data_IF_492530095184
#
_entry.id   IF_492530095184
#
_cell.length_a   1.000
_cell.length_b   1.000
_cell.length_c   1.000
_cell.angle_alpha   90.00
_cell.angle_beta   90.00
_cell.angle_gamma   90.00
#
_symmetry.space_group_name_H-M   'P 1'
#
loop_
_entity.id
_entity.type
_entity.pdbx_description
1 polymer ?
#
# COMPACT_ATOMS: atom_id res chain seq x y z
N UNK A 1 1.73 -20.64 -11.30
CA UNK A 1 3.09 -21.11 -11.28
C UNK A 1 3.39 -22.34 -12.79
N UNK A 2 4.55 -22.38 -13.51
CA UNK A 2 4.24 -23.29 -14.54
C UNK A 2 5.63 -24.13 -14.51
N UNK A 3 6.37 -24.81 -14.01
CA UNK A 3 7.32 -25.72 -14.29
C UNK A 3 8.35 -25.57 -13.16
N UNK A 4 8.43 -25.28 -11.74
CA UNK A 4 9.10 -25.93 -10.47
C UNK A 4 9.99 -24.23 -10.29
N UNK A 5 9.93 -23.51 -11.27
CA UNK A 5 10.99 -21.95 -11.25
C UNK A 5 9.32 -20.88 -10.87
N UNK A 6 9.38 -20.32 -9.79
CA UNK A 6 8.18 -19.13 -10.08
C UNK A 6 8.34 -18.38 -11.17
N UNK A 7 8.60 -18.12 -12.48
CA UNK A 7 8.02 -16.96 -13.20
C UNK A 7 7.25 -16.32 -12.77
N UNK A 8 7.55 -14.72 -12.98
CA UNK A 8 6.47 -13.66 -12.91
C UNK A 8 6.19 -13.07 -14.55
N UNK A 9 4.96 -13.34 -14.74
CA UNK A 9 4.52 -12.68 -16.27
C UNK A 9 3.76 -11.40 -16.22
N UNK A 10 4.11 -10.03 -16.66
CA UNK A 10 3.19 -9.45 -16.77
C UNK A 10 2.80 -8.79 -18.07
N UNK A 11 1.02 -8.61 -17.98
CA UNK A 11 0.44 -8.26 -18.97
C UNK A 11 0.02 -6.25 -18.79
N UNK A 12 -0.18 -5.82 -20.31
CA UNK A 12 -0.43 -4.29 -20.03
C UNK A 12 -1.30 -4.31 -20.91
N UNK A 13 -2.26 -3.91 -19.89
CA UNK A 13 -3.73 -3.52 -21.08
C UNK A 13 -4.03 -1.98 -21.10
N UNK A 14 -5.07 -1.81 -21.74
CA UNK A 14 -4.99 -0.31 -22.23
C UNK A 14 -7.00 0.06 -21.52
N UNK A 15 -7.34 1.03 -21.79
CA UNK A 15 -8.24 1.61 -20.88
C UNK A 15 -9.88 0.70 -21.22
N UNK A 16 -9.71 -0.12 -22.50
CA UNK A 16 -11.00 -0.93 -22.55
C UNK A 16 -10.40 -2.20 -22.46
N UNK A 17 -9.53 -2.52 -21.34
CA UNK A 17 -9.31 -3.82 -20.74
C UNK A 17 -8.48 -4.89 -21.63
N UNK A 18 -8.18 -4.19 -23.13
CA UNK A 18 -7.44 -4.81 -24.20
C UNK A 18 -6.42 -5.31 -23.96
N UNK A 19 -5.84 -6.62 -23.75
CA UNK A 19 -4.23 -6.69 -24.26
C UNK A 19 -3.03 -6.27 -24.59
N UNK A 20 -2.23 -5.72 -24.27
CA UNK A 20 -1.50 -4.59 -25.50
C UNK A 20 0.29 -5.52 -25.38
N UNK A 21 0.64 -5.99 -24.54
CA UNK A 21 1.77 -6.69 -24.70
C UNK A 21 1.27 -8.52 -25.13
N UNK A 22 2.22 -9.53 -25.66
CA UNK A 22 1.99 -10.68 -25.87
C UNK A 22 0.93 -11.78 -25.02
N UNK A 23 0.04 -12.36 -26.13
CA UNK A 23 -0.78 -13.51 -25.41
C UNK A 23 -0.23 -13.88 -24.50
N UNK A 24 -0.95 -13.77 -23.06
CA UNK A 24 -0.50 -14.86 -21.49
C UNK A 24 0.62 -14.02 -21.05
N UNK A 25 0.83 -12.99 -21.62
CA UNK A 25 1.81 -11.81 -20.76
C UNK A 25 3.51 -12.12 -21.51
N UNK A 26 4.25 -11.25 -20.84
CA UNK A 26 5.62 -11.49 -21.00
C UNK A 26 6.58 -11.80 -19.69
N UNK A 27 7.54 -12.39 -19.62
CA UNK A 27 8.10 -12.61 -18.52
C UNK A 27 8.76 -11.26 -17.58
N UNK A 28 8.23 -11.29 -16.38
CA UNK A 28 8.82 -9.69 -16.41
C UNK A 28 9.46 -9.84 -14.89
N UNK A 29 9.83 -11.57 -14.42
CA UNK A 29 10.91 -12.19 -13.48
C UNK A 29 10.90 -13.35 -13.66
N UNK A 30 12.04 -13.93 -13.79
CA UNK A 30 12.55 -15.30 -14.33
C UNK A 30 14.18 -15.05 -13.93
N UNK A 31 14.51 -16.47 -12.95
CA UNK A 31 16.22 -16.06 -12.36
C UNK A 31 15.89 -17.48 -12.59
N UNK A 32 16.63 -18.43 -13.25
CA UNK A 32 17.48 -19.95 -13.98
C UNK A 32 17.65 -20.22 -12.73
N UNK A 33 16.97 -21.24 -12.35
CA UNK A 33 17.91 -22.13 -10.65
C UNK A 33 17.29 -21.69 -9.48
N UNK A 34 16.58 -20.04 -9.60
CA UNK A 34 15.92 -19.61 -8.60
C UNK A 34 14.71 -19.12 -8.41
N UNK A 35 13.91 -19.79 -6.95
CA UNK A 35 12.50 -19.33 -7.02
C UNK A 35 12.18 -17.44 -6.74
N UNK A 36 11.13 -17.05 -7.32
CA UNK A 36 10.82 -15.74 -7.28
C UNK A 36 9.57 -15.80 -6.23
N UNK A 37 10.07 -15.33 -5.07
CA UNK A 37 9.37 -15.38 -3.75
C UNK A 37 8.33 -14.10 -3.54
N UNK A 38 8.62 -12.66 -4.11
CA UNK A 38 7.73 -11.53 -4.08
C UNK A 38 8.14 -10.58 -5.15
N UNK A 39 6.92 -9.91 -5.77
CA UNK A 39 7.45 -8.87 -7.01
C UNK A 39 6.42 -7.70 -6.52
N UNK A 40 7.38 -6.20 -7.08
CA UNK A 40 6.45 -5.22 -7.09
C UNK A 40 6.81 -4.72 -8.26
N UNK A 41 6.05 -3.94 -9.00
CA UNK A 41 6.32 -2.89 -9.84
C UNK A 41 6.01 -1.71 -9.74
N UNK A 42 6.58 -0.27 -10.63
CA UNK A 42 5.98 1.08 -10.36
C UNK A 42 6.49 1.14 -11.68
N UNK A 43 5.10 2.27 -12.40
CA UNK A 43 5.19 3.14 -13.37
C UNK A 43 6.13 4.34 -13.38
N UNK A 44 7.15 3.92 -13.90
CA UNK A 44 8.36 5.51 -13.94
C UNK A 44 7.53 6.43 -15.27
N UNK A 45 7.76 7.78 -14.81
CA UNK A 45 7.43 8.88 -15.01
C UNK A 45 7.52 9.14 -17.04
N UNK A 46 8.82 8.34 -17.51
CA UNK A 46 8.75 7.80 -18.79
C UNK A 46 7.71 6.98 -19.48
N UNK A 47 6.80 6.25 -18.74
CA UNK A 47 5.95 5.32 -19.21
C UNK A 47 6.20 3.62 -18.74
N UNK A 48 7.81 3.36 -18.58
CA UNK A 48 8.03 2.01 -18.40
C UNK A 48 7.76 1.68 -17.25
N UNK A 49 8.03 0.39 -17.15
CA UNK A 49 7.83 -0.45 -15.81
C UNK A 49 9.28 -0.81 -15.29
N UNK A 50 9.25 -0.20 -14.38
CA UNK A 50 10.15 -1.05 -12.57
C UNK A 50 9.93 -2.24 -12.05
N UNK A 51 10.65 -3.56 -12.67
CA UNK A 51 9.45 -4.85 -11.78
C UNK A 51 10.89 -4.60 -11.13
N UNK A 52 10.96 -5.44 -9.20
CA UNK A 52 11.54 -5.61 -8.39
C UNK A 52 11.07 -6.83 -7.64
N UNK A 53 12.14 -7.49 -7.18
CA UNK A 53 11.76 -9.05 -7.44
C UNK A 53 12.71 -9.67 -6.46
N UNK A 54 12.06 -10.21 -5.07
CA UNK A 54 13.18 -10.99 -4.55
C UNK A 54 13.16 -12.64 -5.06
N UNK A 55 14.39 -13.04 -4.84
CA UNK A 55 14.53 -14.70 -4.98
C UNK A 55 16.04 -15.02 -4.60
N UNK A 56 15.97 -16.56 -4.79
CA UNK A 56 17.05 -17.21 -4.38
C UNK A 56 16.76 -18.74 -4.13
N UNK A 57 17.85 -19.45 -4.19
CA UNK A 57 17.73 -21.12 -4.81
C UNK A 57 17.64 -21.83 -3.61
N UNK A 58 17.33 -21.81 -2.45
CA UNK A 58 17.34 -22.35 -1.13
C UNK A 58 17.46 -21.82 -0.04
N UNK A 59 16.45 -21.72 0.98
CA UNK A 59 16.76 -20.76 2.31
C UNK A 59 17.86 -21.69 3.14
N UNK A 60 18.97 -20.62 4.13
CA UNK A 60 18.35 -18.86 3.97
C UNK A 60 19.43 -18.53 2.79
N UNK A 61 18.88 -17.02 2.16
CA UNK A 61 19.32 -16.07 1.49
C UNK A 61 18.44 -15.93 0.40
N UNK A 62 18.62 -14.24 0.54
CA UNK A 62 17.34 -14.19 -0.44
C UNK A 62 18.26 -13.14 -1.03
N UNK A 63 18.12 -13.00 -2.40
CA UNK A 63 18.84 -11.90 -3.25
C UNK A 63 17.56 -10.62 -3.56
N UNK A 64 18.01 -9.53 -3.91
CA UNK A 64 16.76 -8.22 -4.34
C UNK A 64 17.50 -8.29 -5.48
N UNK A 65 16.39 -7.75 -7.03
CA UNK A 65 16.73 -7.09 -8.09
C UNK A 65 15.86 -6.48 -8.62
N UNK A 66 16.32 -5.87 -9.60
CA UNK A 66 15.85 -4.93 -10.31
C UNK A 66 15.96 -5.12 -11.80
N UNK A 67 14.41 -4.82 -12.48
CA UNK A 67 14.57 -5.04 -14.41
C UNK A 67 13.85 -3.64 -14.79
N UNK A 68 14.20 -2.77 -15.61
CA UNK A 68 13.09 -2.28 -16.44
C UNK A 68 13.02 -2.70 -17.91
N UNK A 69 11.57 -2.32 -18.11
CA UNK A 69 10.91 -2.52 -19.49
C UNK A 69 10.12 -1.52 -19.68
N UNK A 70 10.13 -1.62 -21.14
CA UNK A 70 10.26 -0.40 -21.89
C UNK A 70 8.25 -0.75 -22.15
N UNK A 71 7.48 0.15 -22.88
CA UNK A 71 6.14 0.32 -22.88
C UNK A 71 5.83 -0.88 -23.53
N UNK A 72 6.77 -0.95 -24.31
CA UNK A 72 6.21 -2.55 -25.56
C UNK A 72 6.50 -3.77 -25.15
N UNK A 73 6.90 -4.02 -23.48
CA UNK A 73 7.40 -5.24 -22.60
C UNK A 73 8.86 -5.25 -22.64
N UNK A 74 10.03 -5.02 -23.70
CA UNK A 74 10.73 -5.29 -24.15
C UNK A 74 11.69 -4.87 -22.79
N UNK A 75 12.62 -5.90 -22.36
CA UNK A 75 13.90 -5.26 -21.14
C UNK A 75 14.83 -4.18 -21.88
N UNK A 76 15.38 -3.17 -21.17
CA UNK A 76 15.73 -2.00 -21.40
C UNK A 76 17.03 -2.27 -20.75
N UNK A 77 17.45 -2.90 -19.47
CA UNK A 77 18.70 -3.00 -19.38
C UNK A 77 19.35 -4.56 -19.93
N UNK A 78 20.18 -4.87 -20.42
CA UNK A 78 21.01 -5.83 -20.31
C UNK A 78 20.78 -7.27 -19.34
N UNK A 79 21.16 -6.97 -18.20
CA UNK A 79 20.59 -7.98 -16.95
C UNK A 79 19.67 -6.91 -15.89
N UNK A 80 19.63 -7.44 -15.15
CA UNK A 80 19.00 -7.16 -13.82
C UNK A 80 20.06 -6.50 -12.74
N UNK A 81 19.74 -5.96 -12.66
CA UNK A 81 20.61 -5.03 -11.46
C UNK A 81 20.39 -5.05 -9.88
N UNK A 82 21.40 -5.86 -9.38
CA UNK A 82 21.25 -6.22 -7.85
C UNK A 82 21.20 -5.65 -6.94
N UNK A 83 20.18 -5.27 -5.78
CA UNK A 83 19.98 -4.14 -5.03
C UNK A 83 21.08 -5.26 -3.61
N UNK A 84 20.34 -6.33 -3.24
CA UNK A 84 20.64 -7.20 -2.35
C UNK A 84 21.44 -8.84 -2.89
N UNK A 85 22.61 -9.00 -2.33
CA UNK A 85 23.13 -10.16 -2.38
C UNK A 85 22.99 -11.15 -1.74
N UNK A 86 22.66 -12.34 -1.63
CA UNK A 86 22.52 -13.92 -1.18
C UNK A 86 23.85 -13.19 -0.17
N UNK A 87 23.92 -13.06 1.20
CA UNK A 87 24.96 -12.58 2.36
C UNK A 87 24.78 -13.26 3.36
N UNK A 88 25.39 -14.16 4.11
CA UNK A 88 25.37 -14.39 5.66
C UNK A 88 25.59 -13.10 6.32
N UNK A 89 25.02 -13.07 7.83
CA UNK A 89 24.14 -13.57 8.31
C UNK A 89 22.51 -13.59 8.11
N UNK A 90 22.11 -12.98 6.82
CA UNK A 90 21.04 -12.58 6.30
C UNK A 90 19.97 -13.65 6.19
N UNK A 91 19.21 -14.01 6.42
CA UNK A 91 17.97 -15.05 6.55
C UNK A 91 17.67 -14.85 5.16
N UNK A 92 16.61 -14.14 4.77
CA UNK A 92 15.95 -13.46 3.42
C UNK A 92 15.42 -12.30 3.57
N UNK A 93 14.90 -11.91 2.23
CA UNK A 93 14.22 -10.18 2.13
C UNK A 93 12.44 -10.74 2.15
N UNK A 94 11.76 -10.51 3.12
CA UNK A 94 10.68 -10.97 3.24
C UNK A 94 10.12 -9.70 3.09
N UNK A 95 9.80 -8.65 2.93
CA UNK A 95 9.15 -7.76 2.62
C UNK A 95 9.82 -5.97 2.22
N UNK A 96 8.99 -5.67 0.66
CA UNK A 96 9.61 -4.66 0.01
C UNK A 96 8.59 -3.96 -0.51
N UNK A 97 8.80 -2.15 -0.74
CA UNK A 97 8.31 -1.84 -1.27
C UNK A 97 8.76 -0.62 -2.49
N UNK A 98 7.87 -0.30 -3.47
CA UNK A 98 8.69 0.49 -4.90
C UNK A 98 7.91 1.70 -5.14
N UNK A 99 8.88 2.85 -4.83
CA UNK A 99 7.87 4.46 -5.05
C UNK A 99 8.78 4.52 -6.61
N UNK A 100 8.00 4.77 -7.40
CA UNK A 100 8.64 5.54 -8.48
C UNK A 100 8.91 7.02 -8.20
N UNK A 101 10.29 7.40 -9.02
CA UNK A 101 11.21 8.76 -8.94
C UNK A 101 11.37 9.48 -10.06
N UNK A 102 11.29 10.67 -10.00
CA UNK A 102 12.28 11.04 -11.39
C UNK A 102 13.53 10.61 -11.42
N UNK A 103 13.41 10.12 -12.77
CA UNK A 103 15.26 9.01 -13.19
C UNK A 103 15.15 8.02 -12.32
N UNK A 104 14.05 7.39 -11.54
CA UNK A 104 14.36 5.90 -11.25
C UNK A 104 13.32 6.24 -10.20
N UNK A 105 13.44 4.76 -9.14
CA UNK A 105 12.62 4.15 -8.31
C UNK A 105 13.17 4.01 -6.88
N UNK A 106 12.81 4.61 -5.93
CA UNK A 106 12.97 4.15 -4.37
C UNK A 106 12.36 2.99 -4.19
N UNK A 107 13.47 1.82 -3.73
CA UNK A 107 13.25 0.70 -3.44
C UNK A 107 13.52 0.41 -1.51
N UNK A 108 12.59 0.26 -0.32
CA UNK A 108 12.39 0.25 0.89
C UNK A 108 12.43 -1.34 0.90
N UNK A 109 13.55 -2.32 1.43
CA UNK A 109 13.39 -3.50 2.05
C UNK A 109 13.80 -3.57 3.33
N UNK A 110 13.04 -4.95 4.05
CA UNK A 110 13.63 -5.44 5.07
C UNK A 110 14.53 -6.68 4.47
N UNK A 111 15.77 -6.90 5.52
CA UNK A 111 16.59 -7.89 5.56
C UNK A 111 16.64 -8.70 7.15
N UNK A 112 15.84 -9.88 7.49
CA UNK A 112 15.85 -10.47 8.62
C UNK A 112 17.22 -11.49 8.75
N UNK A 113 17.85 -11.03 9.93
CA UNK A 113 19.05 -11.84 10.03
C UNK A 113 18.43 -13.25 10.97
N UNK A 114 19.87 -14.22 10.54
CA UNK A 114 19.66 -15.51 11.43
C UNK A 114 19.70 -15.49 12.69
N UNK A 115 18.33 -15.72 13.70
CA UNK A 115 18.14 -15.48 14.71
C UNK A 115 17.58 -14.27 15.23
N UNK A 116 17.75 -13.27 14.40
CA UNK A 116 17.34 -11.87 14.60
C UNK A 116 15.98 -10.81 14.14
N UNK A 117 15.97 -10.04 13.93
CA UNK A 117 15.07 -9.08 14.14
C UNK A 117 15.40 -8.54 12.29
N UNK A 118 14.16 -8.39 11.66
CA UNK A 118 13.87 -7.52 10.23
C UNK A 118 14.96 -6.30 10.58
N UNK A 119 15.89 -5.82 9.76
CA UNK A 119 16.23 -4.80 9.43
C UNK A 119 15.63 -3.47 8.08
N UNK A 120 15.71 -2.78 8.38
CA UNK A 120 15.21 -1.41 6.96
C UNK A 120 15.94 -0.75 6.47
N UNK A 121 16.17 -1.07 5.44
CA UNK A 121 17.33 -0.17 4.22
C UNK A 121 16.27 -0.06 2.84
N UNK A 122 17.25 1.30 2.50
CA UNK A 122 16.56 1.31 1.16
C UNK A 122 17.40 2.45 0.40
N UNK A 123 17.31 1.93 -0.98
CA UNK A 123 18.05 2.19 -1.96
C UNK A 123 17.38 2.93 -3.16
N UNK A 124 18.00 3.74 -3.93
CA UNK A 124 17.30 4.15 -4.94
C UNK A 124 17.88 3.62 -6.75
N UNK A 125 17.57 2.88 -7.55
CA UNK A 125 17.59 2.08 -8.88
C UNK A 125 17.13 3.79 -9.91
N UNK A 126 18.49 3.61 -10.28
CA UNK A 126 18.27 5.16 -11.73
C UNK A 126 17.90 4.21 -12.81
N UNK A 127 17.01 5.20 -13.62
CA UNK A 127 16.97 4.99 -15.19
C UNK A 127 17.93 3.77 -15.83
N UNK A 128 19.07 4.04 -15.75
CA UNK A 128 19.91 3.40 -16.09
C UNK A 128 20.36 1.77 -15.53
N UNK A 129 19.74 1.80 -14.68
CA UNK A 129 20.37 0.78 -13.78
C UNK A 129 21.43 1.03 -12.50
N UNK A 130 21.93 1.85 -12.35
CA UNK A 130 23.10 2.50 -11.61
C UNK A 130 22.22 2.28 -10.02
N UNK A 131 22.99 1.92 -8.88
CA UNK A 131 21.97 2.07 -7.81
C UNK A 131 22.96 3.63 -7.25
N UNK A 132 21.92 4.39 -5.70
CA UNK A 132 22.67 5.77 -5.76
C UNK A 132 23.20 5.21 -4.35
N UNK A 133 22.64 4.41 -3.38
CA UNK A 133 23.95 4.58 -2.05
C UNK A 133 25.27 2.52 -2.48
N UNK A 134 24.31 2.01 -3.93
CA UNK A 134 25.20 0.76 -3.87
C UNK A 134 24.06 -0.62 -3.11
N UNK A 135 25.26 -1.76 -3.52
CA UNK A 135 24.82 -2.73 -2.74
C UNK A 135 24.31 -3.10 -1.11
N UNK A 136 22.94 -3.32 -0.88
CA UNK A 136 22.69 -3.27 0.51
C UNK A 136 22.03 -2.54 0.63
N UNK A 137 22.24 -0.84 0.42
CA UNK A 137 21.35 0.15 0.18
C UNK A 137 22.05 1.04 1.80
N UNK A 138 21.04 2.11 2.20
CA UNK A 138 21.47 3.12 3.08
C UNK A 138 20.25 2.16 4.45
N UNK A 139 20.79 2.20 5.81
CA UNK A 139 19.98 1.61 6.81
C UNK A 139 18.92 3.10 7.24
N UNK A 140 17.68 2.68 7.15
CA UNK A 140 16.64 3.76 7.42
C UNK A 140 16.87 3.32 9.05
N UNK A 141 16.87 2.67 10.05
CA UNK A 141 16.29 1.81 11.34
C UNK A 141 16.86 0.66 11.41
N UNK A 142 17.27 0.69 12.99
CA UNK A 142 17.96 -0.15 13.85
C UNK A 142 16.84 -1.02 14.34
N UNK A 143 15.63 -0.87 14.57
CA UNK A 143 14.60 -1.29 15.24
C UNK A 143 14.01 -2.09 14.68
N UNK A 144 13.18 -3.61 15.01
CA UNK A 144 12.30 -4.60 13.94
C UNK A 144 11.05 -3.73 13.98
N UNK A 145 10.09 -4.83 12.81
CA UNK A 145 8.89 -4.71 12.71
C UNK A 145 8.42 -5.08 11.18
N UNK A 146 7.04 -4.56 10.47
CA UNK A 146 6.83 -4.69 9.17
C UNK A 146 7.08 -3.01 8.21
N UNK A 147 7.46 -3.22 7.34
CA UNK A 147 7.40 -2.02 6.43
C UNK A 147 5.83 -1.90 6.16
N UNK A 148 5.53 -0.69 5.51
CA UNK A 148 4.18 -0.64 5.33
C UNK A 148 4.47 0.51 3.91
N UNK A 149 4.65 1.34 3.96
CA UNK A 149 5.22 1.97 2.46
C UNK A 149 6.02 3.39 2.47
N UNK A 150 5.79 3.78 1.33
CA UNK A 150 7.06 4.94 0.79
C UNK A 150 5.99 5.95 -0.13
N UNK A 151 6.33 7.33 0.39
CA UNK A 151 5.79 8.15 -0.11
C UNK A 151 6.53 9.62 -0.78
N UNK A 152 6.53 9.56 -2.02
CA UNK A 152 7.06 10.91 -2.66
C UNK A 152 6.82 12.24 -1.71
N UNK A 153 8.23 12.88 -1.99
CA UNK A 153 8.02 14.44 -1.15
C UNK A 153 8.55 14.95 -2.46
N UNK A 154 7.95 16.09 -2.69
CA UNK A 154 8.05 17.32 -4.03
C UNK A 154 9.51 17.44 -4.33
N UNK A 155 10.63 17.50 -3.07
CA UNK A 155 11.86 17.72 -3.55
C UNK A 155 12.36 16.47 -4.11
N UNK A 156 11.80 15.17 -4.53
CA UNK A 156 12.13 14.51 -5.13
C UNK A 156 12.74 13.03 -3.89
N UNK A 157 12.54 13.35 -2.73
CA UNK A 157 12.90 12.33 -1.61
C UNK A 157 11.70 11.33 -1.47
N UNK A 158 11.50 10.93 -0.36
CA UNK A 158 10.38 10.17 -0.33
C UNK A 158 10.42 9.96 1.90
N UNK A 159 8.91 9.63 2.10
CA UNK A 159 8.89 9.71 3.37
C UNK A 159 9.01 7.98 3.86
N UNK A 160 9.65 7.29 4.63
CA UNK A 160 9.53 5.94 4.71
C UNK A 160 8.54 5.74 6.30
N UNK A 161 7.82 4.55 6.21
CA UNK A 161 6.91 4.68 7.64
C UNK A 161 6.78 2.63 7.63
N UNK A 162 6.76 2.65 9.05
CA UNK A 162 6.01 0.80 9.45
C UNK A 162 5.35 1.04 10.77
N UNK A 163 5.77 -0.29 11.29
CA UNK A 163 5.04 -0.58 12.57
C UNK A 163 6.08 -1.21 12.89
N UNK A 164 6.33 -0.57 14.66
CA UNK A 164 7.56 -1.65 15.29
C UNK A 164 7.45 -2.87 15.59
N UNK A 165 6.43 -3.66 15.61
CA UNK A 165 6.20 -4.83 16.07
C UNK A 165 4.50 -4.79 15.62
N UNK A 166 4.20 -6.50 16.28
CA UNK A 166 3.12 -7.16 15.88
C UNK A 166 1.66 -6.75 16.89
N UNK A 167 2.55 -6.53 18.18
CA UNK A 167 1.37 -6.10 19.45
C UNK A 167 0.76 -4.96 19.24
N UNK A 168 -0.70 -5.41 19.78
CA UNK A 168 -1.28 -4.32 20.43
C UNK A 168 -0.69 -3.12 21.15
N UNK A 169 -0.80 -1.86 21.01
CA UNK A 169 -0.35 -0.66 21.34
C UNK A 169 0.93 -0.73 20.69
N UNK A 170 1.38 -1.17 19.67
CA UNK A 170 2.32 -0.74 19.24
C UNK A 170 2.66 0.12 18.66
N UNK A 171 4.02 0.85 18.65
CA UNK A 171 4.14 2.25 18.11
C UNK A 171 4.62 2.80 16.61
N UNK A 172 4.73 3.50 16.35
CA UNK A 172 4.93 3.44 14.38
C UNK A 172 6.17 3.71 14.12
N UNK A 173 6.61 3.94 12.68
CA UNK A 173 7.95 5.21 12.86
C UNK A 173 7.86 5.41 11.60
N UNK A 174 8.66 6.83 11.52
CA UNK A 174 7.92 7.46 9.60
C UNK A 174 9.67 7.95 10.11
N UNK A 175 10.44 8.20 8.47
CA UNK A 175 11.76 8.60 8.25
C UNK A 175 11.65 9.36 6.83
N UNK A 176 11.49 10.99 6.66
CA UNK A 176 12.17 11.47 5.24
C UNK A 176 13.18 10.97 5.20
N UNK A 177 13.43 10.64 4.09
CA UNK A 177 14.82 10.72 3.50
C UNK A 177 14.73 11.70 2.23
N UNK A 178 15.99 11.83 1.39
CA UNK A 178 16.50 12.49 0.36
C UNK A 178 16.12 12.01 -1.14
N UNK A 179 16.34 12.39 -1.98
CA UNK A 179 16.73 11.62 -3.45
C UNK A 179 17.94 10.90 -3.64
N UNK A 180 19.20 11.12 -2.66
CA UNK A 180 20.20 10.66 -2.10
C UNK A 180 20.40 9.19 -1.40
N UNK A 181 18.83 8.80 -0.57
CA UNK A 181 18.34 8.03 0.56
C UNK A 181 19.14 8.34 1.66
N UNK A 182 19.69 9.69 1.92
CA UNK A 182 19.99 10.30 3.20
C UNK A 182 18.79 10.94 4.10
N UNK A 183 18.82 10.85 5.49
CA UNK A 183 17.89 10.83 6.10
C UNK A 183 17.97 12.85 6.09
N UNK A 184 16.64 12.92 5.75
CA UNK A 184 15.91 14.62 6.12
C UNK A 184 16.13 14.85 7.68
N UNK A 185 15.24 14.09 8.04
CA UNK A 185 14.67 14.61 9.82
C UNK A 185 15.75 13.61 10.47
N UNK A 186 16.04 13.74 11.65
CA UNK A 186 17.51 14.10 12.56
C UNK A 186 17.05 12.94 13.14
N UNK A 187 16.04 11.81 13.13
CA UNK A 187 15.45 10.87 13.61
C UNK A 187 14.34 10.13 13.20
N UNK A 188 14.33 8.96 13.30
CA UNK A 188 12.77 8.67 12.82
C UNK A 188 11.76 9.40 14.11
N UNK A 189 10.30 9.97 13.22
CA UNK A 189 9.64 9.93 14.39
C UNK A 189 8.63 9.27 14.66
N UNK A 190 7.76 8.47 15.86
CA UNK A 190 6.82 8.14 16.43
C UNK A 190 5.49 8.99 15.99
N UNK A 191 4.85 9.06 14.93
CA UNK A 191 3.24 9.75 14.18
C UNK A 191 2.18 9.26 15.22
N UNK A 192 2.39 8.21 16.13
CA UNK A 192 0.83 7.78 17.44
C UNK A 192 1.71 8.16 18.38
N UNK A 193 2.75 8.82 18.87
CA UNK A 193 3.64 8.81 20.05
C UNK A 193 2.52 10.00 21.13
N UNK A 194 2.46 9.77 22.62
CA UNK A 194 1.38 9.79 23.50
C UNK A 194 -0.05 9.75 23.01
N UNK A 195 -0.18 8.74 21.95
CA UNK A 195 -1.49 7.78 21.93
C UNK A 195 -1.63 6.63 22.73
N UNK A 196 -2.47 5.90 22.49
CA UNK A 196 -2.94 4.43 23.56
C UNK A 196 -2.10 3.56 21.99
N UNK A 197 -1.12 3.64 21.07
CA UNK A 197 -0.80 2.91 20.06
C UNK A 197 -1.64 2.33 18.93
N UNK A 198 -0.54 1.82 18.50
CA UNK A 198 -1.65 0.66 17.30
C UNK A 198 -2.19 -0.62 17.71
N UNK A 199 -3.77 -0.84 17.19
CA UNK A 199 -4.47 -1.97 17.49
C UNK A 199 -3.13 -2.87 16.13
N UNK A 200 -4.39 -2.93 15.58
CA UNK A 200 -3.88 -4.02 13.93
C UNK A 200 -3.32 -3.42 13.11
N UNK A 201 -3.95 -2.26 12.65
CA UNK A 201 -3.96 -2.11 11.27
C UNK A 201 -4.05 -0.48 11.30
N UNK A 202 -3.12 0.05 10.00
CA UNK A 202 -3.19 1.40 9.56
C UNK A 202 -3.47 1.44 8.46
N UNK A 203 -3.39 2.52 7.90
CA UNK A 203 -3.26 3.34 6.43
C UNK A 203 -2.45 4.44 6.52
N UNK A 204 -2.02 4.58 5.23
CA UNK A 204 -1.16 6.19 5.16
C UNK A 204 -1.28 6.42 3.79
N UNK A 205 -0.87 8.20 3.78
CA UNK A 205 -1.02 8.43 2.19
C UNK A 205 0.08 9.64 2.72
N UNK A 206 0.79 10.20 1.43
CA UNK A 206 0.69 11.76 1.29
C UNK A 206 -0.27 12.22 2.05
N UNK A 207 0.26 13.91 2.45
CA UNK A 207 -0.43 14.99 2.51
C UNK A 207 -0.84 16.19 1.39
N UNK A 208 0.48 15.94 0.40
CA UNK A 208 0.80 16.81 -0.87
C UNK A 208 1.21 18.13 -0.33
N UNK A 209 1.58 17.60 1.13
CA UNK A 209 2.47 18.96 1.10
C UNK A 209 4.16 18.49 1.89
N UNK A 210 4.80 17.65 1.14
CA UNK A 210 5.72 16.86 1.88
C UNK A 210 5.41 16.43 3.28
N UNK A 211 4.39 16.05 3.37
CA UNK A 211 4.29 15.29 4.74
C UNK A 211 3.66 13.93 4.77
N UNK A 212 2.94 13.70 5.67
CA UNK A 212 2.41 12.04 5.71
C UNK A 212 1.09 12.33 6.63
N UNK A 213 0.18 11.89 5.67
CA UNK A 213 -1.12 11.63 7.16
C UNK A 213 -1.41 9.71 7.32
N UNK A 214 -1.47 9.54 7.94
CA UNK A 214 -1.80 8.78 8.74
C UNK A 214 -2.96 8.19 9.86
N UNK A 215 -4.00 7.40 9.30
CA UNK A 215 -5.07 6.61 9.48
C UNK A 215 -5.09 5.34 10.43
N UNK A 216 -5.30 5.17 11.70
CA UNK A 216 -4.92 3.71 12.54
C UNK A 216 -6.35 3.19 13.30
N UNK A 217 -6.58 2.21 13.69
CA UNK A 217 -6.93 1.59 15.07
C UNK A 217 -6.29 1.93 15.92
N UNK A 218 -6.77 2.94 16.66
CA UNK A 218 -6.38 2.56 18.30
C UNK A 218 -6.64 1.30 19.21
N UNK A 219 -5.56 1.35 20.05
CA UNK A 219 -5.02 0.07 20.89
C UNK A 219 -6.42 0.51 22.26
N UNK A 220 -7.59 0.82 21.88
CA UNK A 220 -8.55 0.69 23.07
C UNK A 220 -9.82 0.10 22.98
N UNK A 221 -10.64 0.30 24.05
CA UNK A 221 -11.64 -1.09 24.23
C UNK A 221 -12.80 -0.13 24.20
N UNK A 222 -14.08 0.08 23.36
CA UNK A 222 -13.74 -0.37 22.06
C UNK A 222 -12.60 0.24 21.24
N UNK A 223 -12.71 -1.16 20.38
CA UNK A 223 -11.45 0.20 19.09
C UNK A 223 -12.17 1.00 18.55
N UNK A 224 -10.88 2.31 18.01
CA UNK A 224 -11.52 3.26 17.28
C UNK A 224 -10.60 3.58 16.09
N UNK A 225 -10.84 4.89 15.27
CA UNK A 225 -10.27 5.01 13.98
C UNK A 225 -9.53 6.39 14.61
N UNK A 226 -8.24 6.64 14.31
CA UNK A 226 -8.14 7.66 14.90
C UNK A 226 -7.28 8.29 13.44
N UNK A 227 -6.77 9.51 13.44
CA UNK A 227 -5.85 9.82 12.33
C UNK A 227 -4.86 11.08 12.87
N UNK A 228 -3.30 10.78 12.71
CA UNK A 228 -2.49 11.89 12.50
C UNK A 228 -1.83 12.35 11.21
N UNK A 229 -1.46 13.48 11.31
CA UNK A 229 -0.91 14.08 10.48
C UNK A 229 0.91 14.72 10.72
N UNK A 230 1.41 13.97 9.92
CA UNK A 230 3.18 14.86 10.02
C UNK A 230 3.46 15.69 8.90
N UNK A 231 3.94 17.26 9.71
CA UNK A 231 4.47 17.99 8.52
C UNK A 231 6.03 17.59 7.63
N UNK A 232 6.24 18.29 6.92
CA UNK A 232 7.32 17.52 5.69
C UNK A 232 8.93 17.98 6.84
N UNK A 233 8.81 18.11 7.79
CA UNK A 233 9.85 18.56 8.62
C UNK A 233 9.27 17.03 9.97
N UNK A 234 8.69 16.62 9.97
CA UNK A 234 8.13 15.10 11.15
C UNK A 234 7.73 15.97 12.34
N UNK A 235 7.31 16.92 12.28
CA UNK A 235 6.59 17.34 13.19
C UNK A 235 4.75 17.07 13.04
N UNK A 236 4.16 17.20 14.19
CA UNK A 236 2.92 17.11 14.13
C UNK A 236 1.86 18.23 13.25
N UNK A 237 1.51 18.10 12.15
CA UNK A 237 0.44 19.13 11.94
C UNK A 237 -0.69 19.70 12.19
N UNK A 238 -1.32 19.02 13.02
CA UNK A 238 -2.35 18.67 13.50
C UNK A 238 -2.42 19.00 15.28
N UNK A 239 -3.77 20.02 15.53
CA UNK A 239 -3.57 19.68 17.53
C UNK A 239 -5.21 19.46 17.12
N UNK A 240 -5.23 18.56 18.51
CA UNK A 240 -4.83 17.31 19.22
C UNK A 240 -3.54 16.93 17.65
N UNK A 241 -2.28 16.38 18.21
CA UNK A 241 -1.64 15.40 17.23
C UNK A 241 -2.76 14.19 16.71
N UNK A 242 -3.20 13.94 17.85
CA UNK A 242 -4.24 13.09 17.44
C UNK A 242 -5.65 12.84 17.91
N UNK A 243 -6.36 12.67 16.63
CA UNK A 243 -7.81 13.02 16.83
C UNK A 243 -8.75 11.55 16.29
N UNK A 244 -9.50 11.27 16.97
CA UNK A 244 -10.51 10.33 16.75
C UNK A 244 -11.41 10.81 15.17
N UNK A 245 -11.51 9.98 14.48
CA UNK A 245 -11.90 9.77 13.20
C UNK A 245 -13.55 9.66 13.73
N UNK A 246 -13.50 7.98 13.88
CA UNK A 246 -14.55 7.21 14.10
C UNK A 246 -15.07 7.39 15.50
N UNK A 247 -16.45 7.93 15.60
CA UNK A 247 -17.27 8.27 16.93
C UNK A 247 -18.22 7.14 17.34
N UNK A 248 -18.16 5.13 17.18
CA UNK A 248 -19.07 4.35 18.03
C UNK A 248 -18.53 4.22 18.87
N UNK A 249 -19.92 3.77 19.34
CA UNK A 249 -19.34 2.85 20.83
C UNK A 249 -19.31 1.25 20.85
N UNK A 250 -18.91 0.57 19.51
CA UNK A 250 -18.48 -0.40 19.19
C UNK A 250 -17.28 -0.03 18.17
N UNK A 251 -16.67 -1.67 18.33
CA UNK A 251 -15.53 -1.73 17.66
C UNK A 251 -15.29 -1.14 16.18
N UNK A 252 -14.24 -0.72 15.41
CA UNK A 252 -14.02 -0.14 14.42
C UNK A 252 -12.91 -0.79 13.85
N UNK A 253 -12.36 -1.07 13.10
CA UNK A 253 -11.15 -1.82 12.20
C UNK A 253 -11.09 -1.39 10.87
N UNK A 254 -9.69 -1.86 10.51
CA UNK A 254 -9.52 -2.01 8.94
C UNK A 254 -9.38 -0.40 8.04
N UNK A 255 -8.73 0.49 8.78
CA UNK A 255 -9.10 2.02 7.78
C UNK A 255 -8.61 1.89 6.48
N UNK A 256 -9.00 2.37 6.00
CA UNK A 256 -8.15 2.79 4.59
C UNK A 256 -8.21 4.19 4.00
N UNK A 257 -7.07 4.88 3.45
CA UNK A 257 -7.29 6.26 3.46
C UNK A 257 -6.81 6.41 2.25
N UNK A 258 -7.23 7.77 1.39
CA UNK A 258 -6.71 8.31 -0.05
C UNK A 258 -7.03 9.44 0.50
N UNK A 259 -6.34 10.52 -0.25
CA UNK A 259 -5.97 11.93 -0.48
C UNK A 259 -6.30 12.17 -1.75
N UNK A 260 -7.41 13.06 -1.90
CA UNK A 260 -7.90 13.74 -3.02
C UNK A 260 -8.35 15.32 -2.78
N UNK A 261 -8.26 16.04 -4.07
CA UNK A 261 -8.61 17.49 -3.81
C UNK A 261 -8.22 18.06 -1.94
N UNK A 262 -7.01 18.23 -1.41
CA UNK A 262 -7.05 18.43 -0.44
C UNK A 262 -7.56 17.59 0.98
N UNK A 263 -8.31 17.02 0.70
CA UNK A 263 -9.43 16.17 1.43
C UNK A 263 -8.72 14.38 1.71
N UNK A 264 -8.68 13.66 2.84
CA UNK A 264 -8.46 12.83 3.37
C UNK A 264 -10.11 11.92 3.42
N UNK A 265 -9.84 10.81 2.42
CA UNK A 265 -11.37 9.86 2.36
C UNK A 265 -10.99 8.98 3.29
N UNK A 266 -11.51 8.77 4.20
CA UNK A 266 -11.23 7.17 5.01
C UNK A 266 -12.42 6.83 4.99
N UNK A 267 -12.33 4.99 4.58
CA UNK A 267 -13.53 4.11 5.23
C UNK A 267 -12.99 3.19 5.84
N UNK A 268 -13.69 2.58 6.82
CA UNK A 268 -13.47 1.43 7.81
C UNK A 268 -14.58 0.49 8.46
N UNK A 269 -14.44 -0.75 8.88
CA UNK A 269 -15.60 -1.90 9.46
C UNK A 269 -16.08 -1.28 10.46
N UNK A 270 -17.21 -1.28 10.90
CA UNK A 270 -17.88 -0.60 11.87
C UNK A 270 -18.90 -1.47 12.29
N UNK A 271 -18.83 -2.52 13.55
CA UNK A 271 -19.75 -2.67 14.09
C UNK A 271 -21.06 -2.17 15.10
N UNK A 272 -21.34 -0.69 14.46
CA UNK A 272 -22.40 -0.55 15.11
C UNK A 272 -23.80 -0.73 14.61
N UNK A 273 -24.97 -1.03 15.58
CA UNK A 273 -26.06 -1.97 14.66
C UNK A 273 -26.19 -0.98 13.95
N UNK A 274 -27.28 -1.46 12.96
CA UNK A 274 -27.79 -2.40 13.16
C UNK A 274 -26.92 -3.60 12.40
N UNK A 275 -25.77 -3.37 12.36
CA UNK A 275 -24.84 -4.82 11.97
C UNK A 275 -24.65 -5.79 12.33
N UNK A 276 -24.77 -7.06 12.25
CA UNK A 276 -24.74 -8.16 12.80
C UNK A 276 -23.35 -8.82 12.93
N UNK A 277 -22.16 -7.90 12.36
CA UNK A 277 -20.96 -8.23 12.54
C UNK A 277 -20.07 -6.57 12.14
N UNK A 278 -19.81 -6.17 10.77
CA UNK A 278 -19.24 -5.27 10.11
C UNK A 278 -19.99 -4.37 9.27
N UNK A 279 -20.52 -3.48 9.20
CA UNK A 279 -20.77 -2.30 7.77
C UNK A 279 -19.52 -1.54 7.96
N UNK A 280 -19.44 -0.85 6.30
CA UNK A 280 -18.44 -0.06 5.94
C UNK A 280 -19.09 1.16 6.25
N UNK A 281 -18.24 2.21 6.87
CA UNK A 281 -18.35 3.52 6.61
C UNK A 281 -17.65 4.31 6.04
N UNK A 282 -17.74 5.75 5.90
CA UNK A 282 -16.70 6.26 5.84
C UNK A 282 -16.85 7.97 6.01
N UNK A 283 -16.22 8.80 5.71
CA UNK A 283 -15.50 9.96 6.37
C UNK A 283 -14.59 10.79 5.53
N UNK A 284 -15.12 11.89 4.83
CA UNK A 284 -14.02 12.88 5.00
C UNK A 284 -13.74 13.85 5.46
N UNK A 285 -12.42 13.99 5.79
CA UNK A 285 -11.94 15.03 6.58
C UNK A 285 -10.68 15.76 5.72
N UNK A 286 -11.02 17.04 6.32
CA UNK A 286 -9.99 18.54 6.22
C UNK A 286 -8.41 18.14 6.53
N UNK A 287 -7.67 19.02 6.33
CA UNK A 287 -6.41 19.08 5.97
C UNK A 287 -6.03 19.18 7.70
N UNK A 288 -6.93 19.23 8.31
CA UNK A 288 -6.82 19.25 9.96
C UNK A 288 -6.98 18.08 10.85
N UNK A 289 -7.67 16.93 10.19
CA UNK A 289 -8.33 16.19 10.72
C UNK A 289 -9.58 16.24 11.10
N UNK A 290 -10.51 17.35 10.93
CA UNK A 290 -12.07 17.37 11.10
C UNK A 290 -13.14 17.07 10.16
N UNK A 291 -13.66 16.12 10.61
CA UNK A 291 -14.89 16.03 9.78
C UNK A 291 -15.46 16.42 8.79
N UNK A 292 -15.92 16.36 7.65
CA UNK A 292 -16.75 17.04 6.78
C UNK A 292 -17.61 16.83 6.47
N UNK A 293 -18.46 15.63 6.67
CA UNK A 293 -19.40 14.81 6.63
C UNK A 293 -20.05 14.41 8.62
N UNK A 294 -21.13 13.98 8.45
CA UNK A 294 -21.26 13.78 9.92
C UNK A 294 -20.56 12.92 11.23
N UNK A 295 -20.58 13.42 12.02
CA UNK A 295 -19.05 13.61 12.55
C UNK A 295 -18.91 11.65 13.40
N UNK A 296 -20.40 10.56 13.13
CA UNK A 296 -20.56 9.29 12.95
C UNK A 296 -19.63 9.00 11.64
N UNK A 297 -19.72 9.45 10.65
CA UNK A 297 -19.36 9.10 9.13
C UNK A 297 -20.76 8.52 8.45
N UNK A 298 -20.70 8.56 7.31
CA UNK A 298 -21.82 8.23 6.58
C UNK A 298 -21.92 6.64 5.76
N UNK A 299 -22.85 6.14 6.00
CA UNK A 299 -22.95 4.42 5.55
C UNK A 299 -22.36 4.52 3.79
N UNK A 300 -21.30 3.69 3.75
CA UNK A 300 -20.69 3.39 2.69
C UNK A 300 -20.89 1.88 1.95
N UNK A 301 -21.28 0.64 2.31
CA UNK A 301 -22.27 -0.42 2.23
C UNK A 301 -22.41 -1.32 3.54
N UNK A 302 -24.08 -1.54 3.64
CA UNK A 302 -24.11 -2.13 4.67
C UNK A 302 -24.74 -3.70 4.63
N UNK A 303 -24.24 -4.63 4.33
CA UNK A 303 -23.87 -5.89 3.97
C UNK A 303 -24.31 -6.51 5.52
N UNK A 304 -23.91 -6.12 6.89
CA UNK A 304 -23.37 -6.90 7.59
C UNK A 304 -22.44 -8.41 7.67
N UNK A 305 -21.48 -8.21 7.45
CA UNK A 305 -20.40 -9.07 7.10
C UNK A 305 -19.47 -9.31 7.84
N UNK A 306 -18.75 -10.45 7.92
CA UNK A 306 -17.29 -11.03 8.45
C UNK A 306 -16.39 -10.14 7.59
N UNK A 307 -15.51 -9.53 7.72
CA UNK A 307 -14.18 -9.11 7.32
C UNK A 307 -14.10 -8.53 6.04
N UNK A 308 -14.83 -7.14 5.55
CA UNK A 308 -15.50 -7.07 4.36
C UNK A 308 -14.00 -6.34 3.01
N UNK A 309 -13.21 -6.18 3.69
CA UNK A 309 -11.42 -6.14 2.85
C UNK A 309 -11.89 -4.82 2.07
N UNK A 310 -11.86 -3.51 3.31
CA UNK A 310 -12.19 -2.56 2.45
C UNK A 310 -11.29 -1.70 1.32
N UNK A 311 -11.17 -1.08 0.18
CA UNK A 311 -10.23 -0.41 -0.51
C UNK A 311 -11.06 1.18 -1.23
N UNK A 312 -10.10 2.02 -0.58
CA UNK A 312 -10.51 3.35 -1.12
C UNK A 312 -9.71 3.71 -2.78
N UNK A 313 -10.93 4.52 -3.53
CA UNK A 313 -9.99 5.22 -4.48
C UNK A 313 -10.26 6.33 -4.95
N UNK A 314 -9.59 7.27 -5.08
CA UNK A 314 -9.84 8.48 -5.23
C UNK A 314 -11.34 8.13 -6.94
N UNK A 315 -12.07 9.24 -7.04
CA UNK A 315 -13.14 9.62 -7.88
C UNK A 315 -12.98 10.54 -8.63
N UNK A 316 -14.46 11.14 -8.97
CA UNK A 316 -14.38 12.51 -9.60
C UNK A 316 -14.31 13.40 -8.42
N UNK A 317 -14.08 14.74 -8.84
CA UNK A 317 -13.81 15.70 -7.48
C UNK A 317 -14.00 15.99 -6.77
N UNK A 318 -13.46 15.41 -5.71
CA UNK A 318 -13.99 14.92 -4.08
C UNK A 318 -15.09 13.72 -3.62
N UNK A 319 -15.05 12.79 -4.81
CA UNK A 319 -15.95 11.57 -4.55
C UNK A 319 -14.58 10.45 -4.46
N UNK A 320 -15.05 8.99 -3.81
CA UNK A 320 -14.41 7.76 -4.02
C UNK A 320 -14.79 7.23 -4.32
N UNK A 321 -14.28 5.77 -4.46
CA UNK A 321 -14.98 4.50 -5.02
C UNK A 321 -14.33 3.57 -3.43
N UNK A 322 -15.32 3.08 -3.30
CA UNK A 322 -15.27 2.11 -2.07
C UNK A 322 -15.56 0.68 -2.39
N UNK A 323 -14.48 -0.50 -2.40
CA UNK A 323 -14.61 -1.81 -2.06
C UNK A 323 -15.40 -2.79 -0.90
N UNK A 324 -15.67 -4.10 -1.17
CA UNK A 324 -16.21 -4.74 -0.23
C UNK A 324 -16.40 -5.94 -0.81
N UNK A 325 -15.16 -6.59 -0.37
CA UNK A 325 -15.02 -8.15 -0.53
C UNK A 325 -15.81 -8.94 0.39
N UNK A 326 -16.80 -10.33 0.20
CA UNK A 326 -17.70 -10.86 1.33
C UNK A 326 -17.76 -12.29 0.71
N UNK A 327 -17.60 -13.39 1.55
CA UNK A 327 -17.96 -14.33 1.07
C UNK A 327 -19.44 -14.73 0.41
N UNK A 328 -20.30 -13.85 1.33
CA UNK A 328 -22.05 -13.98 0.63
C UNK A 328 -22.46 -13.22 -0.35
N UNK A 329 -21.65 -11.96 -0.89
CA UNK A 329 -22.29 -10.69 -1.42
C UNK A 329 -21.14 -10.88 -2.66
N UNK A 330 -19.74 -11.60 -2.77
CA UNK A 330 -18.74 -11.20 -3.81
C UNK A 330 -18.42 -10.03 -3.65
N UNK A 331 -16.97 -9.78 -4.58
CA UNK A 331 -16.86 -8.57 -4.62
C UNK A 331 -17.41 -7.25 -4.93
N UNK A 332 -17.85 -6.29 -4.32
CA UNK A 332 -18.33 -5.72 -4.43
C UNK A 332 -17.45 -3.76 -4.49
N UNK A 333 -18.53 -3.13 -4.90
CA UNK A 333 -18.13 -1.16 -5.20
C UNK A 333 -19.32 -0.36 -4.55
N UNK A 334 -19.25 0.28 -3.94
CA UNK A 334 -20.09 1.60 -3.76
C UNK A 334 -19.19 2.95 -3.96
N UNK A 335 -19.77 3.70 -4.58
CA UNK A 335 -19.22 5.09 -4.63
C UNK A 335 -19.82 6.20 -4.15
N UNK A 336 -19.18 6.85 -3.45
CA UNK A 336 -19.58 7.92 -2.92
C UNK A 336 -19.19 9.24 -3.25
N UNK A 337 -20.40 10.01 -3.43
CA UNK A 337 -20.29 11.70 -3.86
C UNK A 337 -19.62 12.83 -2.79
N UNK A 338 -19.07 13.75 -3.47
CA UNK A 338 -18.09 14.28 -2.29
C UNK A 338 -18.88 14.73 -1.66
N UNK A 339 -20.29 14.55 -0.84
CA UNK A 339 -21.60 15.34 0.07
C UNK A 339 -21.29 14.25 0.96
N UNK A 340 -21.12 12.75 0.56
CA UNK A 340 -21.07 11.40 1.51
C UNK A 340 -22.14 10.61 0.96
N UNK A 341 -22.66 11.21 -0.05
CA UNK A 341 -24.07 10.65 -0.69
C UNK A 341 -23.84 9.01 -1.38
N UNK A 342 -24.50 8.04 -1.68
CA UNK A 342 -24.45 6.78 -2.17
C UNK A 342 -24.42 7.31 -3.64
N UNK A 343 -23.66 6.78 -4.78
CA UNK A 343 -24.06 7.23 -6.29
C UNK A 343 -24.79 6.12 -7.01
N UNK A 344 -24.65 5.04 -6.31
CA UNK A 344 -25.55 3.80 -6.73
C UNK A 344 -26.62 3.72 -5.87
N UNK A 345 -27.66 3.38 -6.24
CA UNK A 345 -28.92 2.54 -5.15
C UNK A 345 -28.40 1.22 -4.24
N UNK A 346 -27.56 0.55 -5.05
CA UNK A 346 -27.24 -0.84 -4.03
C UNK A 346 -25.34 -0.38 -4.81
N UNK A 347 -25.08 -1.20 -3.85
CA UNK A 347 -23.18 -1.45 -4.19
C UNK A 347 -23.47 -2.36 -5.33
N UNK A 348 -22.42 -1.86 -6.52
CA UNK A 348 -22.42 -3.01 -7.98
C UNK A 348 -21.77 -3.86 -7.48
N UNK A 349 -22.05 -5.13 -8.15
CA UNK A 349 -21.68 -6.87 -7.95
C UNK A 349 -20.48 -6.43 -9.05
N UNK A 350 -18.98 -6.53 -8.77
CA UNK A 350 -17.63 -6.49 -9.33
C UNK A 350 -17.84 -8.19 -9.86
N UNK A 351 -17.46 -8.53 -9.44
CA UNK A 351 -17.71 -10.10 -9.37
C UNK A 351 -18.68 -10.82 -8.31
N UNK A 352 -19.44 -11.79 -8.47
CA UNK A 352 -20.32 -12.52 -7.76
C UNK A 352 -19.65 -13.80 -6.50
N UNK A 353 -19.99 -14.79 -6.52
CA UNK A 353 -19.22 -15.30 -5.37
C UNK A 353 -18.25 -16.74 -6.14
N UNK A 354 -17.96 -16.56 -7.10
CA UNK A 354 -17.02 -17.34 -8.10
C UNK A 354 -15.89 -16.27 -8.43
N UNK A 355 -14.95 -16.64 -8.30
CA UNK A 355 -13.55 -16.10 -9.32
C UNK A 355 -13.78 -14.11 -8.06
N UNK A 356 -13.75 -14.23 -7.26
CA UNK A 356 -13.21 -13.55 -6.37
C UNK A 356 -12.10 -13.33 -5.92
N UNK A 357 -11.35 -11.63 -6.02
CA UNK A 357 -10.33 -11.92 -4.76
C UNK A 357 -10.19 -12.39 -3.82
N UNK A 358 -8.84 -13.09 -3.01
CA UNK A 358 -8.88 -13.54 -2.10
C UNK A 358 -8.44 -12.68 -0.63
N UNK A 359 -8.76 -12.26 0.43
CA UNK A 359 -8.49 -11.25 1.34
C UNK A 359 -8.41 -9.71 0.41
N UNK A 360 -7.05 -9.43 0.50
CA UNK A 360 -6.86 -8.11 0.17
C UNK A 360 -5.93 -8.30 -1.04
N UNK A 361 -6.00 -9.15 -1.96
CA UNK A 361 -5.17 -9.77 -3.26
C UNK A 361 -5.89 -9.09 -4.49
N UNK A 362 -6.07 -8.11 -4.14
CA UNK A 362 -6.76 -6.89 -5.15
C UNK A 362 -5.99 -5.44 -5.14
N UNK A 363 -5.80 -4.88 -6.55
CA UNK A 363 -5.81 -3.55 -6.36
C UNK A 363 -6.74 -2.87 -7.24
N UNK A 364 -6.73 -1.62 -7.07
CA UNK A 364 -7.61 -0.32 -7.51
C UNK A 364 -6.96 1.04 -8.19
N UNK A 365 -7.40 0.74 -9.26
CA UNK A 365 -6.55 2.13 -9.97
C UNK A 365 -8.03 3.20 -10.44
N UNK A 366 -7.47 4.71 -9.85
CA UNK A 366 -8.57 5.42 -10.57
C UNK A 366 -8.53 5.50 -12.17
N UNK A 367 -9.98 5.80 -12.86
CA UNK A 367 -9.88 6.43 -14.09
C UNK A 367 -9.92 7.24 -14.36
N UNK A 368 -10.15 7.68 -15.13
CA UNK A 368 -9.91 9.83 -15.76
C UNK A 368 -11.69 9.97 -15.92
N UNK A 369 -11.94 9.18 -15.85
CA UNK A 369 -14.06 9.34 -15.92
C UNK A 369 -14.59 9.62 -15.20
N UNK A 370 -13.06 9.23 -13.49
CA UNK A 370 -13.88 9.50 -12.38
C UNK A 370 -14.29 7.75 -11.86
N UNK A 371 -14.75 6.65 -12.34
CA UNK A 371 -14.53 5.26 -12.15
C UNK A 371 -13.40 5.10 -11.72
N UNK A 372 -13.23 3.50 -11.56
CA UNK A 372 -11.49 2.21 -10.95
C UNK A 372 -11.75 1.81 -11.91
N UNK A 373 -10.92 1.07 -11.51
CA UNK A 373 -11.02 -0.29 -12.51
C UNK A 373 -10.00 -1.47 -10.99
N UNK A 374 -10.03 -2.48 -11.03
CA UNK A 374 -9.72 -3.49 -9.88
C UNK A 374 -9.30 -4.68 -10.58
N UNK A 375 -7.67 -5.06 -10.33
CA UNK A 375 -7.03 -5.88 -10.83
C UNK A 375 -6.67 -6.81 -10.18
N UNK A 376 -7.38 -8.20 -10.13
CA UNK A 376 -7.37 -9.32 -9.06
C UNK A 376 -6.85 -10.36 -9.52
N UNK A 377 -6.10 -11.98 -8.83
CA UNK A 377 -5.55 -12.88 -8.92
C UNK A 377 -6.71 -13.69 -7.75
N UNK A 378 -7.40 -14.92 -8.54
CA UNK A 378 -8.07 -15.90 -8.23
C UNK A 378 -7.56 -17.22 -7.52
N UNK A 379 -7.09 -17.33 -6.38
CA UNK A 379 -6.43 -18.54 -6.28
C UNK A 379 -7.17 -20.21 -6.62
N UNK A 380 -8.21 -20.51 -6.92
CA UNK A 380 -8.96 -21.20 -7.56
C UNK A 380 -8.88 -21.90 -8.78
N UNK A 381 -9.00 -21.07 -9.83
CA UNK A 381 -8.63 -21.21 -11.13
C UNK A 381 -7.58 -21.00 -11.32
N UNK A 382 -6.36 -19.63 -10.78
CA UNK A 382 -5.16 -19.35 -10.71
C UNK A 382 -5.08 -18.29 -12.50
N UNK A 383 -6.08 -17.70 -12.13
CA UNK A 383 -6.29 -16.34 -13.70
C UNK A 383 -6.29 -15.24 -12.98
N UNK A 384 -6.00 -14.11 -13.74
CA UNK A 384 -5.78 -13.04 -13.72
C UNK A 384 -7.30 -12.14 -13.87
N UNK A 385 -8.01 -11.11 -13.21
CA UNK A 385 -9.08 -10.48 -13.35
C UNK A 385 -8.66 -8.96 -13.72
N UNK A 386 -9.99 -8.47 -14.25
CA UNK A 386 -9.49 -7.01 -14.16
C UNK A 386 -11.41 -6.21 -14.47
#
# INVERSE_FOLDING_TARGET
ERNGDAEVYGQRVDSDGYPLWAANGIPVASVPGSVVRGVKACRLGNGDLMVVYSHGVSAPGDSLSAMRYDTDGMPVWAMATSLVRDSVPFLRVNEFNVLAAANGAFVLYARTVLGGAGRRYIDRVRNDGSLVVGIDGSLVSNTGGSIQGLDATSDGGAITHWRNGNGVGTHMGALRVDSLCAPVWPASVDPVDGGPGLAYAYNATSDGQDGLAIVFVEATSPRRISFTRLDGNGNAAITPAIKTVGMSAFDQDLPWMVMHDGHFMVAWEDARPPANNQDLYAQKLDMNGEPVWDAAGEPAVLVQTYIPHTKLVPSDSGGVIVTQLTISAGFQAQRLRSDGTTAWANAAVLAGTQHVPFYEEFTMHPHADGGAVAFWYNNDDNDLYA
#
